data_IF_589884591214
#
_entry.id   IF_589884591214
#
_cell.length_a   1.000
_cell.length_b   1.000
_cell.length_c   1.000
_cell.angle_alpha   90.00
_cell.angle_beta   90.00
_cell.angle_gamma   90.00
#
_symmetry.space_group_name_H-M   'P 1'
#
loop_
_entity.id
_entity.type
_entity.pdbx_description
1 polymer ?
#
# COMPACT_ATOMS: atom_id res chain seq x y z
N UNK A 1 -20.93 0.07 -1.80
CA UNK A 1 -19.87 -0.55 -0.85
C UNK A 1 -18.60 -0.40 -2.03
N UNK A 2 -17.27 -0.44 -1.67
CA UNK A 2 -16.07 -0.75 -3.06
C UNK A 2 -16.13 -2.07 -3.18
N UNK A 3 -15.56 -1.82 -4.81
CA UNK A 3 -15.65 -3.38 -5.37
C UNK A 3 -14.18 -3.44 -5.12
N UNK A 4 -13.68 -4.48 -5.96
CA UNK A 4 -12.34 -4.58 -5.74
C UNK A 4 -11.71 -3.76 -6.97
N UNK A 5 -12.24 -3.98 -8.51
CA UNK A 5 -11.84 -2.34 -9.08
C UNK A 5 -11.22 -1.32 -8.64
N UNK A 6 -12.31 -0.92 -7.75
CA UNK A 6 -12.11 0.38 -7.40
C UNK A 6 -11.11 0.64 -6.54
N UNK A 7 -11.02 -0.32 -5.48
CA UNK A 7 -9.72 -0.63 -4.89
C UNK A 7 -8.46 -0.63 -5.32
N UNK A 8 -8.37 -1.61 -6.85
CA UNK A 8 -6.64 -1.19 -7.54
C UNK A 8 -6.49 -0.01 -7.99
N UNK A 9 -7.54 0.60 -8.28
CA UNK A 9 -7.24 2.25 -8.62
C UNK A 9 -7.09 3.63 -7.37
N UNK A 10 -7.31 2.74 -6.23
CA UNK A 10 -6.64 3.99 -5.20
C UNK A 10 -5.17 4.32 -5.07
N UNK A 11 -4.59 5.16 -5.04
CA UNK A 11 -3.57 5.37 -4.36
C UNK A 11 -3.60 5.37 -2.92
N UNK A 12 -2.26 5.42 -2.09
CA UNK A 12 -1.98 4.75 -1.28
C UNK A 12 -3.04 5.24 0.20
N UNK A 13 -2.44 7.04 0.49
CA UNK A 13 -3.18 8.29 1.06
C UNK A 13 -4.63 7.57 1.05
N UNK A 14 -5.73 7.60 -0.26
CA UNK A 14 -6.73 7.43 -0.62
C UNK A 14 -7.18 6.17 0.27
N UNK A 15 -6.37 4.82 -0.11
CA UNK A 15 -6.60 3.44 0.09
C UNK A 15 -6.41 3.61 1.78
N UNK A 16 -5.42 4.18 2.18
CA UNK A 16 -5.22 3.93 3.62
C UNK A 16 -6.35 4.81 4.56
N UNK A 17 -6.68 6.10 4.31
CA UNK A 17 -7.96 6.85 4.46
C UNK A 17 -8.83 5.96 4.78
N UNK A 18 -9.15 5.26 3.48
CA UNK A 18 -10.64 4.36 3.62
C UNK A 18 -10.29 3.36 4.22
N UNK A 19 -9.61 2.84 4.73
CA UNK A 19 -9.23 1.63 5.93
C UNK A 19 -9.63 2.14 7.23
N UNK A 20 -8.99 3.54 7.59
CA UNK A 20 -9.04 4.38 8.66
C UNK A 20 -10.39 4.12 8.91
N UNK A 21 -11.18 4.72 8.07
CA UNK A 21 -12.76 5.38 7.71
C UNK A 21 -13.47 3.72 8.41
N UNK A 22 -13.29 2.39 7.53
CA UNK A 22 -13.70 1.22 8.11
C UNK A 22 -13.76 1.07 9.20
N UNK A 23 -12.38 1.10 9.84
CA UNK A 23 -12.20 0.71 11.24
C UNK A 23 -12.78 1.66 12.38
N UNK A 24 -13.01 2.77 12.08
CA UNK A 24 -14.27 3.45 12.91
C UNK A 24 -15.61 3.40 13.03
N UNK A 25 -15.73 3.24 11.34
CA UNK A 25 -17.01 2.36 11.92
C UNK A 25 -17.53 1.00 12.32
N UNK A 26 -16.33 0.28 12.96
CA UNK A 26 -16.04 -1.35 13.19
C UNK A 26 -16.12 -0.67 14.59
N UNK A 27 -15.77 0.07 15.22
CA UNK A 27 -15.34 0.27 16.10
C UNK A 27 -16.93 0.99 17.05
N UNK A 28 -17.38 1.66 16.24
CA UNK A 28 -19.12 2.27 16.17
C UNK A 28 -20.11 1.58 16.82
N UNK A 29 -19.82 0.21 16.50
CA UNK A 29 -20.64 -0.73 17.29
C UNK A 29 -22.14 -0.87 16.51
N UNK A 30 -22.26 0.29 15.56
CA UNK A 30 -24.10 0.45 14.97
C UNK A 30 -23.99 -0.45 13.54
N UNK A 31 -23.13 -1.17 13.54
CA UNK A 31 -23.35 -2.10 12.51
C UNK A 31 -24.12 -3.53 12.24
N UNK A 32 -25.22 -3.41 11.58
CA UNK A 32 -25.50 -5.11 11.56
C UNK A 32 -24.35 -5.95 11.18
N UNK A 33 -24.75 -7.27 11.90
CA UNK A 33 -23.70 -8.16 11.38
C UNK A 33 -23.01 -8.39 9.75
N UNK A 34 -23.66 -8.70 9.17
CA UNK A 34 -24.04 -8.82 7.46
C UNK A 34 -22.89 -7.35 7.35
N UNK A 35 -23.26 -6.02 7.66
CA UNK A 35 -22.26 -5.34 7.24
C UNK A 35 -20.94 -4.97 8.04
N UNK A 36 -21.43 -5.98 9.29
CA UNK A 36 -19.83 -6.61 9.86
C UNK A 36 -18.86 -7.25 9.06
N UNK A 37 -19.34 -8.09 8.57
CA UNK A 37 -18.57 -8.96 7.65
C UNK A 37 -18.11 -8.49 6.10
N UNK A 38 -19.16 -7.44 5.76
CA UNK A 38 -18.75 -6.84 4.55
C UNK A 38 -17.85 -6.01 4.89
N UNK A 39 -17.73 -5.23 5.18
CA UNK A 39 -16.80 -4.17 6.20
C UNK A 39 -15.25 -5.24 6.25
N UNK A 40 -15.40 -6.05 7.09
CA UNK A 40 -13.89 -6.50 7.43
C UNK A 40 -13.56 -7.08 6.01
N UNK A 41 -14.63 -7.41 4.88
CA UNK A 41 -13.90 -7.91 3.36
C UNK A 41 -13.65 -7.35 2.73
N UNK A 42 -14.04 -5.81 3.02
CA UNK A 42 -13.31 -4.86 2.09
C UNK A 42 -12.20 -4.51 3.06
N UNK A 43 -12.01 -4.33 4.56
CA UNK A 43 -10.65 -3.95 5.22
C UNK A 43 -9.39 -4.86 4.83
N UNK A 44 -9.53 -6.08 4.69
CA UNK A 44 -8.66 -7.06 4.56
C UNK A 44 -7.70 -6.33 2.91
N UNK A 45 -9.28 -6.46 2.00
CA UNK A 45 -8.98 -5.87 0.69
C UNK A 45 -8.32 -5.03 0.61
N UNK A 46 -8.44 -3.53 0.90
CA UNK A 46 -7.50 -2.23 1.61
C UNK A 46 -6.16 -2.27 1.97
N UNK A 47 -6.13 -3.16 2.95
CA UNK A 47 -4.77 -3.27 3.98
C UNK A 47 -3.60 -4.22 2.73
N UNK A 48 -4.27 -5.42 2.25
CA UNK A 48 -3.77 -5.79 0.95
C UNK A 48 -3.43 -5.05 -0.48
N UNK A 49 -3.78 -4.28 -0.57
CA UNK A 49 -3.47 -2.99 -1.40
C UNK A 49 -2.83 -2.13 -0.97
N UNK A 50 -2.76 -1.40 0.10
CA UNK A 50 -1.74 -0.47 0.68
C UNK A 50 -0.08 -1.47 1.05
N UNK A 51 -0.29 -2.42 1.67
CA UNK A 51 0.98 -3.50 1.66
C UNK A 51 1.52 -3.76 0.24
N UNK A 52 0.72 -3.79 -1.05
CA UNK A 52 1.37 -4.14 -2.22
C UNK A 52 2.11 -2.64 -2.89
N UNK A 53 1.88 -1.34 -1.99
CA UNK A 53 1.92 -0.18 -2.90
C UNK A 53 3.25 0.26 -2.22
N UNK A 54 3.34 0.06 -0.79
CA UNK A 54 4.53 -0.40 -0.10
C UNK A 54 5.64 -1.04 -0.31
N UNK A 55 5.47 -2.40 -0.48
CA UNK A 55 6.68 -2.69 -1.30
C UNK A 55 7.14 -2.85 -2.73
N UNK A 56 6.23 -1.89 -3.54
CA UNK A 56 6.45 -1.29 -4.87
C UNK A 56 7.09 -0.06 -4.24
N UNK A 57 7.35 0.72 -3.94
CA UNK A 57 8.16 1.95 -3.35
C UNK A 57 9.30 1.35 -2.97
N UNK A 58 9.10 0.69 -2.14
CA UNK A 58 10.76 -0.19 -1.48
C UNK A 58 11.14 -0.69 -2.47
N UNK A 59 10.34 -1.94 -3.21
CA UNK A 59 11.43 -1.90 -4.31
C UNK A 59 11.96 -0.79 -5.37
N UNK A 60 11.30 0.10 -5.46
CA UNK A 60 12.01 1.43 -6.31
C UNK A 60 12.86 1.87 -5.55
N UNK A 61 13.14 2.09 -4.05
CA UNK A 61 13.98 3.07 -3.61
C UNK A 61 15.03 1.81 -3.66
N UNK A 62 15.51 0.34 -3.79
CA UNK A 62 16.13 -0.19 -3.67
C UNK A 62 17.10 -0.25 -5.04
N UNK A 63 16.37 -0.72 -5.77
CA UNK A 63 16.54 -0.09 -7.35
C UNK A 63 17.14 1.26 -7.90
N UNK A 64 16.67 2.09 -7.04
CA UNK A 64 18.22 3.33 -7.08
C UNK A 64 19.45 3.10 -6.49
N UNK A 65 19.07 3.01 -5.05
CA UNK A 65 20.11 2.78 -4.52
C UNK A 65 21.38 1.40 -4.91
N UNK A 66 21.23 0.47 -5.56
CA UNK A 66 21.63 -0.35 -5.82
C UNK A 66 22.87 0.52 -7.40
N UNK A 67 21.40 0.75 -8.11
CA UNK A 67 22.24 1.55 -9.39
C UNK A 67 23.80 2.78 -9.28
N UNK A 68 23.28 3.62 -7.96
CA UNK A 68 24.44 4.47 -7.40
C UNK A 68 25.32 4.01 -7.29
N UNK A 69 25.15 2.90 -6.44
CA UNK A 69 26.55 2.02 -5.95
C UNK A 69 27.48 1.69 -7.28
N UNK A 70 26.33 1.12 -8.20
CA UNK A 70 27.42 0.66 -9.79
C UNK A 70 28.04 1.77 -10.28
N UNK A 71 27.75 3.10 -10.08
CA UNK A 71 27.95 4.15 -10.61
C UNK A 71 29.09 4.34 -9.65
N UNK A 72 29.04 4.73 -8.53
CA UNK A 72 30.46 4.78 -7.89
C UNK A 72 31.29 4.02 -7.72
N UNK A 73 31.02 2.55 -8.49
CA UNK A 73 32.14 1.64 -8.51
C UNK A 73 32.84 1.84 -9.85
N UNK A 74 31.96 1.68 -11.07
CA UNK A 74 32.92 2.32 -12.48
C UNK A 74 33.34 3.35 -12.18
N UNK A 75 33.33 4.78 -11.31
CA UNK A 75 34.26 5.94 -11.45
C UNK A 75 35.40 5.94 -10.84
N UNK A 76 35.74 4.64 -9.90
CA UNK A 76 36.77 4.63 -9.58
C UNK A 76 37.94 3.61 -10.30
N UNK A 77 37.74 2.95 -11.40
CA UNK A 77 38.63 1.99 -12.77
C UNK A 77 38.77 3.11 -13.37
N UNK A 78 39.08 4.15 -13.45
CA UNK A 78 39.13 5.70 -14.64
C UNK A 78 40.38 6.01 -14.32
N UNK A 79 40.84 6.05 -13.25
CA UNK A 79 42.73 7.03 -12.58
C UNK A 79 43.67 6.11 -13.00
N UNK A 80 43.83 4.90 -13.15
CA UNK A 80 44.39 4.31 -13.99
C UNK A 80 45.65 3.78 -15.01
#
# INVERSE_FOLDING_TARGET
>A
MLTENEIKELKFEEGLKKLEELVSQLDDGDLSLEDSISYYEIGIKLKSHCEKLLKTAELKILKVSEKEKIVTEELQEIDD
#
